data_IF_254669627578
#
_entry.id   IF_254669627578
#
_cell.length_a   1.000
_cell.length_b   1.000
_cell.length_c   1.000
_cell.angle_alpha   90.00
_cell.angle_beta   90.00
_cell.angle_gamma   90.00
#
_symmetry.space_group_name_H-M   'P 1'
#
loop_
_entity.id
_entity.type
_entity.pdbx_description
1 polymer ?
#
# COMPACT_ATOMS: atom_id res chain seq x y z
N UNK A 1 -9.60 -46.95 2.27
CA UNK A 1 -9.40 -45.69 3.26
C UNK A 1 -8.49 -44.39 2.56
N UNK A 2 -8.95 -43.47 2.24
CA UNK A 2 -8.56 -42.50 1.30
C UNK A 2 -9.03 -41.27 2.38
N UNK A 3 -8.08 -40.60 2.95
CA UNK A 3 -8.12 -39.48 3.71
C UNK A 3 -7.63 -38.53 3.17
N UNK A 4 -8.31 -37.79 2.52
CA UNK A 4 -8.71 -36.38 1.52
C UNK A 4 -7.45 -35.18 2.31
N UNK A 5 -6.59 -35.40 1.37
CA UNK A 5 -5.77 -34.04 2.62
C UNK A 5 -5.62 -33.09 2.08
N UNK A 6 -6.11 -32.06 2.51
CA UNK A 6 -6.18 -30.35 2.42
C UNK A 6 -5.25 -30.25 1.94
N UNK A 7 -5.30 -29.36 0.97
CA UNK A 7 -3.86 -28.93 0.25
C UNK A 7 -3.58 -26.97 0.10
N UNK A 8 -2.83 -26.37 0.27
CA UNK A 8 -3.02 -25.29 0.00
C UNK A 8 -2.15 -24.67 -1.09
N UNK A 9 -2.65 -23.89 -2.18
CA UNK A 9 -2.14 -23.69 -3.59
C UNK A 9 -1.89 -22.15 -3.53
N UNK A 10 -0.88 -21.46 -3.45
CA UNK A 10 -0.82 -20.26 -3.78
C UNK A 10 -0.14 -19.35 -5.00
N UNK A 11 -0.61 -18.35 -5.24
CA UNK A 11 0.07 -17.01 -7.12
C UNK A 11 0.48 -16.03 -6.16
N UNK A 12 1.42 -16.16 -6.40
CA UNK A 12 1.72 -14.68 -6.96
C UNK A 12 1.98 -14.22 -7.94
N UNK A 13 1.50 -12.63 -7.60
CA UNK A 13 1.54 -11.27 -9.10
C UNK A 13 2.07 -10.14 -8.38
N UNK A 14 2.30 -9.21 -9.00
CA UNK A 14 2.58 -7.94 -8.65
C UNK A 14 1.79 -6.89 -9.95
N UNK A 15 1.94 -5.61 -9.10
CA UNK A 15 1.30 -4.48 -10.05
C UNK A 15 1.74 -3.27 -9.19
N UNK A 16 2.35 -2.63 -10.39
CA UNK A 16 2.76 -1.12 -9.99
C UNK A 16 2.08 0.06 -10.17
N UNK A 17 2.19 0.81 -8.84
CA UNK A 17 0.87 1.92 -8.66
C UNK A 17 1.71 3.13 -8.04
N UNK A 18 1.28 4.70 -8.14
CA UNK A 18 1.42 5.70 -7.59
C UNK A 18 0.36 6.09 -6.82
N UNK A 19 0.97 6.44 -5.38
CA UNK A 19 -0.42 7.09 -4.92
C UNK A 19 0.48 8.04 -3.80
N UNK A 20 -0.08 8.63 -3.09
CA UNK A 20 0.52 9.55 -1.79
C UNK A 20 -0.95 9.66 -0.41
N UNK A 21 0.38 9.80 0.55
CA UNK A 21 -0.47 9.90 2.03
C UNK A 21 -0.87 11.37 2.42
N UNK A 22 -2.29 11.25 1.88
CA UNK A 22 -2.55 12.84 2.35
C UNK A 22 -4.06 12.33 3.18
N UNK A 23 -4.40 13.48 4.02
CA UNK A 23 -5.57 13.43 4.60
C UNK A 23 -6.18 14.62 4.34
N UNK A 24 -6.98 15.11 3.91
CA UNK A 24 -8.03 16.17 2.94
C UNK A 24 -8.22 16.77 4.55
N UNK A 25 -8.86 16.23 5.40
CA UNK A 25 -9.60 17.14 6.81
C UNK A 25 -8.37 18.19 7.59
N UNK A 26 -6.71 17.64 7.06
CA UNK A 26 -5.80 18.18 7.81
C UNK A 26 -5.17 18.96 6.86
N UNK A 27 -4.44 20.13 7.51
CA UNK A 27 -3.62 21.23 7.25
C UNK A 27 -2.30 20.47 6.46
N UNK A 28 -1.68 20.90 5.66
CA UNK A 28 -0.32 20.93 4.88
C UNK A 28 0.72 20.34 5.83
N UNK A 29 1.33 21.31 6.49
CA UNK A 29 1.92 21.06 7.65
C UNK A 29 1.83 19.48 8.81
N UNK A 30 0.58 19.52 9.19
CA UNK A 30 0.57 18.24 9.53
C UNK A 30 0.35 17.01 8.91
N UNK A 31 0.00 17.40 7.40
CA UNK A 31 0.32 15.67 6.15
C UNK A 31 2.24 15.91 6.65
N UNK A 32 2.50 16.50 6.35
CA UNK A 32 3.98 16.87 6.71
C UNK A 32 4.94 16.40 7.78
N UNK A 33 4.38 16.96 8.95
CA UNK A 33 5.12 16.07 10.02
C UNK A 33 4.53 14.93 10.25
N UNK A 34 3.47 13.89 10.15
CA UNK A 34 2.71 12.96 10.04
C UNK A 34 3.72 12.07 9.07
N UNK A 35 3.24 12.13 8.00
CA UNK A 35 4.17 11.51 6.54
C UNK A 35 5.30 12.05 5.44
N UNK A 36 5.31 13.03 5.93
CA UNK A 36 6.81 13.17 5.32
C UNK A 36 6.71 12.83 4.07
N UNK A 37 8.21 12.21 3.43
CA UNK A 37 8.23 12.24 2.09
C UNK A 37 7.29 11.42 1.30
N UNK A 38 6.15 10.52 2.31
CA UNK A 38 5.28 9.65 1.86
C UNK A 38 3.78 11.25 1.41
N UNK A 39 3.93 11.91 1.49
CA UNK A 39 2.91 13.61 1.66
C UNK A 39 3.58 13.62 0.35
N UNK A 40 4.64 13.52 -0.55
CA UNK A 40 4.86 14.15 -1.88
C UNK A 40 3.97 14.13 -2.32
N UNK A 41 3.39 16.27 -2.73
CA UNK A 41 2.41 16.62 -3.79
C UNK A 41 2.66 15.97 -5.29
N UNK A 42 3.89 15.42 -5.49
CA UNK A 42 4.00 15.20 -6.79
C UNK A 42 3.52 13.11 -6.59
N UNK A 43 3.20 12.67 -5.47
CA UNK A 43 3.05 11.26 -5.13
C UNK A 43 4.54 10.57 -5.22
N UNK A 44 4.35 8.67 -4.54
CA UNK A 44 5.42 8.51 -4.99
C UNK A 44 5.19 6.81 -5.32
N UNK A 45 5.76 5.72 -5.74
CA UNK A 45 5.01 4.41 -6.48
C UNK A 45 5.85 3.25 -5.74
N UNK A 46 4.92 2.31 -6.13
CA UNK A 46 5.76 1.29 -5.83
C UNK A 46 5.33 -0.30 -6.65
N UNK A 47 6.29 -1.16 -6.31
CA UNK A 47 5.98 -2.85 -7.21
C UNK A 47 5.46 -3.61 -7.23
#
# INVERSE_FOLDING_TARGET
MDVSRSLKVSRKASFNAAHRLYRPDWSFEKNEAVFGKCNNPKFHGHN
#
